data_IF_140499203517
#
_entry.id   IF_140499203517
#
_cell.length_a   1.000
_cell.length_b   1.000
_cell.length_c   1.000
_cell.angle_alpha   90.00
_cell.angle_beta   90.00
_cell.angle_gamma   90.00
#
_symmetry.space_group_name_H-M   'P 1'
#
loop_
_entity.id
_entity.type
_entity.pdbx_description
1 polymer ?
#
# COMPACT_ATOMS: atom_id res chain seq x y z
N UNK A 1 -11.60 -19.04 -17.83
CA UNK A 1 -10.11 -18.18 -17.14
C UNK A 1 -11.38 -17.24 -16.12
N UNK A 2 -12.21 -16.82 -16.31
CA UNK A 2 -13.22 -16.28 -15.18
C UNK A 2 -13.08 -17.11 -14.09
N UNK A 3 -13.44 -18.31 -14.13
CA UNK A 3 -13.75 -19.30 -12.87
C UNK A 3 -12.26 -19.40 -12.01
N UNK A 4 -11.62 -19.40 -12.80
CA UNK A 4 -9.69 -19.17 -12.28
C UNK A 4 -9.53 -18.00 -11.60
N UNK A 5 -10.25 -16.86 -11.95
CA UNK A 5 -9.81 -15.52 -11.46
C UNK A 5 -10.60 -15.54 -10.28
N UNK A 6 -11.65 -15.88 -10.09
CA UNK A 6 -12.98 -16.29 -8.78
C UNK A 6 -11.99 -17.25 -7.78
N UNK A 7 -11.66 -17.93 -8.17
CA UNK A 7 -10.87 -18.84 -7.07
C UNK A 7 -9.96 -17.98 -6.44
N UNK A 8 -8.58 -17.63 -7.52
CA UNK A 8 -7.67 -17.00 -6.55
C UNK A 8 -7.97 -15.75 -6.22
N UNK A 9 -9.00 -14.67 -6.15
CA UNK A 9 -9.80 -13.90 -5.35
C UNK A 9 -10.29 -14.81 -3.97
N UNK A 10 -11.16 -15.56 -4.21
CA UNK A 10 -11.29 -16.43 -3.32
C UNK A 10 -10.30 -17.08 -1.89
N UNK A 11 -9.84 -17.35 -3.01
CA UNK A 11 -8.49 -17.72 -1.66
C UNK A 11 -7.63 -16.80 -1.22
N UNK A 12 -7.06 -15.68 -2.31
CA UNK A 12 -6.40 -14.34 -1.25
C UNK A 12 -7.43 -13.93 -0.04
N UNK A 13 -8.60 -13.71 -0.47
CA UNK A 13 -9.74 -13.15 0.55
C UNK A 13 -9.28 -14.03 1.70
N UNK A 14 -9.24 -15.25 1.85
CA UNK A 14 -9.70 -16.27 2.46
C UNK A 14 -8.09 -15.94 3.79
N UNK A 15 -6.83 -15.95 2.85
CA UNK A 15 -5.59 -16.07 3.12
C UNK A 15 -5.38 -14.55 4.10
N UNK A 16 -6.12 -13.39 3.44
CA UNK A 16 -5.70 -11.78 4.28
C UNK A 16 -6.77 -11.52 5.01
N UNK A 17 -7.89 -12.67 4.91
CA UNK A 17 -9.27 -12.54 6.15
C UNK A 17 -9.78 -11.31 5.80
N UNK A 18 -10.03 -11.00 4.85
CA UNK A 18 -10.61 -9.89 3.94
C UNK A 18 -11.75 -10.40 2.80
N UNK A 19 -13.18 -9.96 2.50
CA UNK A 19 -14.27 -10.17 1.38
C UNK A 19 -13.02 -9.93 0.15
N UNK A 20 -13.77 -11.12 -0.93
CA UNK A 20 -13.39 -11.12 -2.32
C UNK A 20 -13.42 -9.65 -2.91
N UNK A 21 -15.10 -8.91 -2.32
CA UNK A 21 -14.84 -7.48 -3.19
C UNK A 21 -14.01 -6.38 -2.50
N UNK A 22 -13.25 -6.64 -1.37
CA UNK A 22 -12.16 -6.15 -1.43
C UNK A 22 -11.01 -5.98 -2.06
N UNK A 23 -11.19 -7.17 -2.91
CA UNK A 23 -9.41 -7.39 -3.95
C UNK A 23 -10.04 -6.64 -5.43
N UNK A 24 -9.24 -6.16 -5.83
CA UNK A 24 -9.22 -5.74 -7.54
C UNK A 24 -8.17 -5.92 -8.17
N UNK A 25 -8.03 -6.45 -9.06
CA UNK A 25 -6.91 -7.02 -10.16
C UNK A 25 -6.75 -5.82 -10.54
N UNK A 26 -5.16 -6.16 -10.96
CA UNK A 26 -4.70 -5.17 -11.74
C UNK A 26 -3.41 -6.28 -12.97
N UNK A 27 -3.00 -5.24 -13.62
CA UNK A 27 -2.29 -5.82 -14.85
C UNK A 27 -1.16 -6.13 -14.05
N UNK A 28 -0.47 -5.35 -12.99
CA UNK A 28 0.82 -5.93 -12.17
C UNK A 28 0.64 -5.20 -11.15
N UNK A 29 1.58 -5.22 -9.89
CA UNK A 29 2.07 -4.81 -8.56
C UNK A 29 2.19 -3.48 -9.20
N UNK A 30 2.68 -3.09 -10.14
CA UNK A 30 2.79 -1.32 -10.31
C UNK A 30 1.62 -0.56 -10.68
N UNK A 31 0.69 -1.22 -11.27
CA UNK A 31 -0.49 -0.77 -11.81
C UNK A 31 -1.81 -0.64 -10.02
N UNK A 32 -0.74 -1.81 -9.38
CA UNK A 32 -1.97 -1.78 -8.30
C UNK A 32 -1.35 -0.50 -7.28
N UNK A 33 0.07 -0.77 -7.42
CA UNK A 33 0.83 0.56 -6.44
C UNK A 33 0.05 2.52 -6.69
N UNK A 34 0.59 2.44 -8.08
CA UNK A 34 -0.40 3.74 -8.54
C UNK A 34 -1.74 3.85 -8.39
N UNK A 35 -2.71 2.53 -8.47
CA UNK A 35 -4.08 2.99 -8.13
C UNK A 35 -4.16 3.52 -6.76
N UNK A 36 -3.57 2.49 -5.69
CA UNK A 36 -3.86 2.84 -4.54
C UNK A 36 -3.10 4.57 -3.91
N UNK A 37 -2.16 4.40 -4.91
CA UNK A 37 -1.16 5.79 -3.78
C UNK A 37 -2.05 7.04 -4.82
N UNK A 38 -2.32 6.87 -6.09
CA UNK A 38 -2.65 8.48 -7.06
C UNK A 38 -4.32 8.62 -6.27
N UNK A 39 -5.28 7.41 -5.97
CA UNK A 39 -6.42 7.78 -6.05
C UNK A 39 -6.79 7.65 -4.30
N UNK A 40 -5.74 7.37 -3.21
CA UNK A 40 -6.17 7.87 -2.29
C UNK A 40 -5.55 9.29 -1.82
N UNK A 41 -4.36 9.67 -2.58
CA UNK A 41 -3.87 11.14 -3.14
C UNK A 41 -5.23 12.07 -3.12
N UNK A 42 -5.93 12.17 -4.19
CA UNK A 42 -6.67 12.97 -4.87
C UNK A 42 -7.85 12.43 -4.18
N UNK A 43 -8.33 11.32 -3.64
CA UNK A 43 -9.41 11.85 -3.05
C UNK A 43 -9.64 12.26 -1.35
N UNK A 44 -8.41 12.43 -0.83
CA UNK A 44 -7.57 13.27 0.00
C UNK A 44 -7.37 14.22 0.18
N UNK A 45 -7.04 15.22 -1.26
CA UNK A 45 -6.77 16.55 -1.01
C UNK A 45 -7.55 17.86 -0.69
N UNK A 46 -8.86 17.24 -0.16
CA UNK A 46 -9.28 18.61 0.84
C UNK A 46 -8.83 18.64 2.56
N UNK A 47 -8.16 17.25 2.56
CA UNK A 47 -7.50 16.88 3.94
C UNK A 47 -6.24 17.63 4.00
N UNK A 48 -5.36 17.48 3.19
CA UNK A 48 -3.99 18.00 2.61
C UNK A 48 -3.59 17.38 1.99
N UNK A 49 -1.99 17.59 1.30
CA UNK A 49 -0.85 16.71 0.54
C UNK A 49 0.56 16.80 1.17
N UNK A 50 0.29 16.01 2.56
CA UNK A 50 1.21 15.65 2.31
C UNK A 50 1.44 13.92 3.02
N UNK A 51 2.38 13.00 2.65
CA UNK A 51 2.49 12.03 2.60
C UNK A 51 3.95 11.37 3.06
N UNK A 52 4.25 10.67 3.70
CA UNK A 52 5.24 9.90 4.73
C UNK A 52 5.46 8.82 3.74
N UNK A 53 6.79 8.36 3.42
CA UNK A 53 7.27 6.79 2.90
C UNK A 53 8.51 6.17 3.56
N UNK A 54 9.21 5.54 3.01
CA UNK A 54 10.97 5.52 2.95
C UNK A 54 11.62 5.35 1.73
N UNK A 55 12.75 5.17 1.89
CA UNK A 55 13.87 5.06 0.84
C UNK A 55 14.13 3.53 0.61
N UNK A 56 13.35 2.39 0.85
CA UNK A 56 13.30 1.11 0.94
C UNK A 56 12.11 0.72 -0.43
N UNK A 57 11.31 1.75 -0.49
CA UNK A 57 10.12 1.34 -1.37
C UNK A 57 10.32 1.10 -3.10
N UNK A 58 9.76 0.40 -3.05
CA UNK A 58 10.32 0.14 -4.77
C UNK A 58 9.93 0.71 -5.91
N UNK A 59 10.41 1.12 -7.17
CA UNK A 59 10.52 2.10 -8.19
C UNK A 59 8.95 2.31 -8.31
N UNK A 60 8.52 1.72 -8.18
CA UNK A 60 6.45 1.72 -8.72
C UNK A 60 5.93 2.61 -7.63
N UNK A 61 6.55 2.61 -6.38
CA UNK A 61 6.16 3.32 -5.15
C UNK A 61 6.82 4.95 -5.34
N UNK A 62 8.22 4.66 -5.44
CA UNK A 62 8.60 5.60 -4.93
C UNK A 62 8.84 7.02 -6.00
N UNK A 63 8.89 6.37 -7.61
CA UNK A 63 8.46 6.74 -8.71
C UNK A 63 6.90 7.32 -8.58
N UNK A 64 6.06 6.78 -8.10
CA UNK A 64 4.16 7.80 -7.65
C UNK A 64 4.19 8.74 -7.12
N UNK A 65 4.96 8.37 -5.86
CA UNK A 65 5.55 9.67 -5.00
C UNK A 65 6.19 10.96 -5.73
N UNK A 66 7.54 10.88 -6.52
CA UNK A 66 7.82 11.81 -7.00
C UNK A 66 6.72 12.59 -7.94
N UNK A 67 5.60 11.72 -8.75
CA UNK A 67 5.12 12.12 -9.45
C UNK A 67 3.87 13.05 -9.08
N UNK A 68 3.58 12.80 -7.32
CA UNK A 68 2.57 13.48 -6.90
C UNK A 68 3.42 14.86 -6.23
N UNK A 69 4.57 14.52 -6.19
CA UNK A 69 5.71 15.39 -5.50
C UNK A 69 5.50 16.89 -6.36
N UNK A 70 5.59 16.47 -7.70
CA UNK A 70 5.89 17.44 -9.54
C UNK A 70 4.14 17.99 -9.23
N UNK A 71 3.33 17.25 -8.36
CA UNK A 71 1.47 17.71 -8.20
C UNK A 71 1.76 18.93 -7.22
N UNK A 72 2.37 19.33 -6.70
CA UNK A 72 2.30 19.88 -5.12
C UNK A 72 2.17 19.22 -3.99
N UNK A 73 2.41 17.29 -3.78
CA UNK A 73 2.46 16.67 -2.60
C UNK A 73 3.67 17.26 -1.81
N UNK A 74 3.71 17.17 -0.71
CA UNK A 74 4.72 17.15 0.11
C UNK A 74 5.42 15.78 0.74
N UNK A 75 6.81 15.20 0.38
CA UNK A 75 6.94 13.68 0.87
C UNK A 75 8.22 14.13 1.87
N UNK A 76 7.51 13.21 3.02
CA UNK A 76 8.90 13.30 4.00
C UNK A 76 8.87 11.45 3.78
N UNK A 77 10.73 11.24 4.23
CA UNK A 77 10.80 9.70 4.28
C UNK A 77 11.25 9.71 5.55
N UNK A 78 10.26 8.81 5.94
CA UNK A 78 10.87 7.88 7.82
C UNK A 78 12.41 8.06 7.65
N UNK A 79 13.25 7.79 8.73
CA UNK A 79 14.35 7.16 9.09
C UNK A 79 14.27 5.83 9.13
N UNK A 80 15.08 5.05 9.12
CA UNK A 80 15.36 3.81 9.11
C UNK A 80 16.67 3.07 10.26
N UNK A 81 16.09 2.35 10.65
CA UNK A 81 17.26 2.12 11.66
C UNK A 81 18.59 0.73 11.05
N UNK A 82 19.35 0.42 11.70
CA UNK A 82 20.62 0.17 11.32
C UNK A 82 19.91 -1.79 10.77
N UNK A 83 18.91 -1.79 11.24
CA UNK A 83 18.38 -3.44 10.61
C UNK A 83 17.51 -3.07 9.48
N UNK A 84 17.15 -1.60 8.86
CA UNK A 84 16.37 -1.41 7.61
C UNK A 84 14.85 -1.23 8.27
N UNK A 85 14.75 -1.07 9.25
CA UNK A 85 13.62 -0.87 10.10
C UNK A 85 13.07 0.44 9.94
N UNK A 86 11.41 1.03 9.98
CA UNK A 86 11.01 2.31 10.20
C UNK A 86 11.16 2.49 11.52
N UNK A 87 12.01 3.50 11.77
CA UNK A 87 11.82 4.25 12.98
C UNK A 87 10.28 4.68 13.57
N UNK A 88 10.20 4.12 14.55
CA UNK A 88 8.48 4.40 15.01
C UNK A 88 8.30 6.11 15.19
N UNK A 89 9.54 6.08 16.07
CA UNK A 89 9.31 7.62 17.12
C UNK A 89 9.54 8.75 15.78
N UNK A 90 10.45 8.61 15.11
CA UNK A 90 10.70 9.50 13.74
C UNK A 90 9.40 9.50 12.50
N UNK A 91 8.33 8.45 12.51
CA UNK A 91 7.49 8.36 12.19
C UNK A 91 5.95 9.13 12.71
N UNK A 92 6.42 9.16 14.20
CA UNK A 92 5.47 9.73 14.86
C UNK A 92 5.72 11.56 14.53
N UNK A 93 6.98 12.02 15.03
CA UNK A 93 7.37 13.13 14.63
C UNK A 93 7.16 14.25 13.64
N UNK A 94 6.85 12.76 12.20
CA UNK A 94 6.96 13.56 11.04
C UNK A 94 5.31 13.59 11.00
N UNK A 95 4.18 12.84 11.89
CA UNK A 95 2.72 12.95 11.59
C UNK A 95 2.37 14.66 11.73
N UNK A 96 1.52 15.04 10.94
CA UNK A 96 0.67 15.99 10.68
C UNK A 96 -0.68 15.83 10.86
N UNK A 97 -1.45 17.69 11.21
CA UNK A 97 -2.72 17.26 10.89
C UNK A 97 -3.44 16.97 9.07
N UNK A 98 -2.49 17.60 8.29
CA UNK A 98 -2.44 17.56 7.01
C UNK A 98 -1.88 16.00 6.05
N UNK A 99 -1.46 15.24 6.83
CA UNK A 99 -0.64 13.96 6.33
C UNK A 99 -2.23 13.32 5.87
N UNK A 100 -2.17 12.56 4.83
CA UNK A 100 -3.10 12.16 4.03
C UNK A 100 -2.48 10.61 4.15
N UNK A 101 -1.62 10.34 3.75
CA UNK A 101 -1.37 8.91 3.33
C UNK A 101 0.15 8.27 4.31
N UNK A 102 0.94 7.38 4.73
CA UNK A 102 2.05 6.67 4.93
C UNK A 102 1.56 5.35 4.12
N UNK A 103 2.60 5.67 3.07
CA UNK A 103 3.10 4.38 2.61
C UNK A 103 4.18 3.40 2.49
N UNK A 104 4.16 2.44 2.84
CA UNK A 104 5.92 1.20 3.37
C UNK A 104 5.83 -0.19 2.47
N UNK A 105 6.68 -0.51 1.95
CA UNK A 105 6.69 -1.85 2.35
C UNK A 105 6.66 -2.86 3.07
N UNK A 106 6.03 -4.09 2.88
CA UNK A 106 6.03 -5.23 4.22
C UNK A 106 7.54 -5.91 4.62
N UNK A 107 7.57 -6.47 3.32
CA UNK A 107 9.17 -6.57 3.11
C UNK A 107 10.79 -5.65 2.25
N UNK A 108 11.79 -5.43 2.89
CA UNK A 108 12.42 -4.70 1.62
C UNK A 108 12.81 -5.88 0.88
N UNK A 109 12.79 -5.59 -0.64
CA UNK A 109 13.03 -6.68 -1.33
C UNK A 109 14.85 -6.71 -1.49
N UNK A 110 15.85 -6.09 -1.46
CA UNK A 110 17.12 -6.09 -1.03
C UNK A 110 17.59 -6.82 0.16
N UNK A 111 17.45 -6.09 1.09
CA UNK A 111 17.88 -6.59 2.94
C UNK A 111 16.79 -7.94 3.44
N UNK A 112 15.58 -7.94 3.02
CA UNK A 112 14.82 -8.56 3.83
C UNK A 112 13.98 -8.34 4.98
N UNK A 113 14.48 -7.29 5.22
CA UNK A 113 13.55 -6.36 6.57
C UNK A 113 12.14 -6.63 6.44
N UNK A 114 11.56 -6.95 7.45
CA UNK A 114 10.13 -7.48 8.12
C UNK A 114 10.02 -5.59 8.59
N UNK A 115 8.77 -4.98 8.09
CA UNK A 115 8.50 -4.23 8.90
C UNK A 115 7.13 -3.85 9.67
N UNK A 116 7.65 -3.33 11.22
CA UNK A 116 6.67 -3.64 12.09
C UNK A 116 5.13 -2.51 11.98
N UNK A 117 4.56 -3.60 10.75
CA UNK A 117 3.07 -3.06 10.47
C UNK A 117 2.37 -2.76 11.86
N UNK A 118 2.43 -3.70 12.38
CA UNK A 118 1.39 -3.38 13.34
C UNK A 118 1.56 -1.66 14.23
N UNK A 119 2.00 -2.18 14.24
CA UNK A 119 3.18 -0.69 15.32
C UNK A 119 2.79 0.81 14.57
N UNK A 120 3.17 0.61 13.32
CA UNK A 120 2.73 1.62 11.99
C UNK A 120 1.56 1.55 12.01
N UNK A 121 0.63 0.87 11.74
CA UNK A 121 -0.62 0.90 11.85
C UNK A 121 -1.66 1.41 12.92
N UNK A 122 -0.69 1.65 14.11
CA UNK A 122 -1.18 2.07 15.42
C UNK A 122 -0.93 3.85 15.26
N UNK A 123 0.39 4.05 15.25
CA UNK A 123 0.48 5.27 14.71
C UNK A 123 -0.46 6.22 13.62
N UNK A 124 -0.60 5.45 12.72
CA UNK A 124 -1.48 5.65 11.42
C UNK A 124 -2.99 6.25 11.83
N UNK A 125 -3.57 4.99 12.94
CA UNK A 125 -4.96 5.28 13.33
C UNK A 125 -4.94 6.48 13.95
N UNK A 126 -3.83 7.24 15.05
CA UNK A 126 -4.16 8.44 15.80
C UNK A 126 -4.22 9.34 14.94
N UNK A 127 -4.55 8.88 13.68
CA UNK A 127 -5.05 10.51 12.32
C UNK A 127 -6.02 9.71 11.63
N UNK A 128 -7.36 10.12 11.89
CA UNK A 128 -8.11 9.92 10.77
C UNK A 128 -8.26 9.82 9.70
N UNK A 129 -8.00 10.97 9.67
CA UNK A 129 -7.74 11.16 7.76
C UNK A 129 -6.74 10.66 6.92
N UNK A 130 -5.68 10.10 7.78
CA UNK A 130 -4.52 9.46 7.36
C UNK A 130 -4.82 7.77 6.85
N UNK A 131 -4.03 7.43 5.52
CA UNK A 131 -4.01 6.50 5.54
C UNK A 131 -3.14 5.45 5.06
N UNK A 132 -2.72 4.01 5.33
CA UNK A 132 -1.69 3.45 5.59
C UNK A 132 -1.59 2.50 4.04
N UNK A 133 -1.01 2.42 3.47
CA UNK A 133 -0.79 1.71 1.80
C UNK A 133 0.49 0.56 2.60
N UNK A 134 0.31 -0.34 2.08
CA UNK A 134 1.39 -1.59 2.23
C UNK A 134 2.07 -2.01 1.00
N UNK A 135 2.89 -2.12 0.55
CA UNK A 135 3.28 -3.22 -0.37
C UNK A 135 3.72 -4.33 -0.37
N UNK A 136 3.29 -5.38 -0.33
CA UNK A 136 3.25 -6.39 -0.14
C UNK A 136 3.82 -7.44 -1.02
N UNK A 137 4.20 -7.09 -1.69
CA UNK A 137 4.61 -8.21 -2.97
C UNK A 137 6.04 -8.76 -3.40
N UNK A 138 6.90 -8.45 -2.19
CA UNK A 138 7.82 -9.46 -1.38
C UNK A 138 7.35 -10.10 -0.32
N UNK A 139 6.40 -9.92 0.37
CA UNK A 139 5.89 -10.44 1.97
C UNK A 139 4.91 -12.01 1.68
N UNK A 140 4.16 -11.33 0.26
CA UNK A 140 2.54 -12.48 0.43
C UNK A 140 3.20 -13.75 0.09
N UNK A 141 3.24 -15.17 0.68
CA UNK A 141 3.79 -16.88 0.38
C UNK A 141 5.01 -16.54 0.88
N UNK A 142 5.29 -15.85 1.21
CA UNK A 142 7.08 -16.14 2.57
C UNK A 142 6.44 -15.74 3.66
N UNK A 143 5.90 -15.17 4.06
CA UNK A 143 5.73 -15.26 5.08
C UNK A 143 3.92 -14.36 5.52
N UNK A 144 3.27 -14.85 7.02
CA UNK A 144 2.04 -14.52 7.34
C UNK A 144 1.87 -12.77 7.00
N UNK A 145 1.08 -12.40 6.09
CA UNK A 145 0.87 -10.57 6.11
C UNK A 145 -0.78 -10.75 6.49
N UNK A 146 -0.97 -9.80 7.74
CA UNK A 146 -2.61 -9.15 8.32
C UNK A 146 -2.54 -8.06 7.61
N UNK A 147 -3.70 -7.86 7.02
CA UNK A 147 -4.36 -6.13 6.80
C UNK A 147 -5.13 -6.04 7.88
N UNK A 148 -4.88 -6.14 9.15
CA UNK A 148 -5.48 -5.29 10.01
C UNK A 148 -4.48 -3.99 10.07
N UNK A 149 -5.49 -3.01 10.37
CA UNK A 149 -4.57 -1.57 10.70
C UNK A 149 -4.85 -1.15 8.91
N UNK A 150 -4.76 -1.44 7.95
CA UNK A 150 -4.22 -1.38 6.91
C UNK A 150 -5.29 -0.95 5.88
N UNK A 151 -5.32 0.42 5.63
CA UNK A 151 -6.54 0.43 4.18
C UNK A 151 -6.21 0.46 2.58
N UNK A 152 -4.87 0.06 2.54
CA UNK A 152 -4.62 -0.67 1.00
C UNK A 152 -3.57 -1.43 1.15
N UNK A 153 -3.75 -2.49 0.19
CA UNK A 153 -2.16 -3.46 0.58
C UNK A 153 -2.15 -3.72 -1.16
N UNK A 154 -0.69 -4.07 -1.69
CA UNK A 154 -0.48 -4.72 -2.92
C UNK A 154 0.53 -5.98 -2.78
N UNK A 155 -0.43 -6.91 -3.54
CA UNK A 155 0.19 -8.44 -3.92
C UNK A 155 0.62 -8.56 -5.34
N UNK A 156 1.41 -9.55 -5.42
CA UNK A 156 1.53 -9.77 -6.84
C UNK A 156 1.43 -11.53 -6.51
N UNK A 157 0.07 -11.99 -7.49
CA UNK A 157 -0.15 -13.70 -7.07
C UNK A 157 0.50 -14.44 -7.66
N UNK A 158 1.12 -14.12 -8.34
CA UNK A 158 1.77 -14.75 -9.97
C UNK A 158 3.42 -15.48 -8.80
N UNK A 159 3.57 -15.55 -7.73
CA UNK A 159 3.95 -15.90 -6.61
C UNK A 159 3.82 -17.28 -6.17
N UNK A 160 2.18 -16.88 -5.80
CA UNK A 160 1.42 -18.18 -5.80
C UNK A 160 0.48 -19.36 -6.66
N UNK A 161 0.29 -18.54 -7.48
CA UNK A 161 -0.51 -19.23 -8.92
C UNK A 161 0.13 -19.55 -9.79
N UNK A 162 1.52 -19.19 -10.20
CA UNK A 162 2.54 -18.70 -11.50
C UNK A 162 2.11 -17.90 -12.55
N UNK A 163 1.33 -17.10 -12.30
CA UNK A 163 0.73 -15.63 -12.68
C UNK A 163 1.47 -14.44 -13.23
N UNK A 164 1.85 -15.08 -14.24
CA UNK A 164 2.54 -13.64 -14.63
C UNK A 164 1.94 -12.14 -14.66
N UNK A 165 2.81 -11.22 -14.72
CA UNK A 165 2.17 -9.73 -15.24
C UNK A 165 0.68 -9.62 -14.41
N UNK A 166 -0.04 -10.61 -13.19
CA UNK A 166 -0.72 -10.30 -12.52
C UNK A 166 -1.07 -9.30 -11.13
N UNK A 167 -1.54 -8.39 -10.60
CA UNK A 167 -1.49 -7.73 -9.67
C UNK A 167 -3.10 -7.86 -8.97
N UNK A 168 -2.90 -7.61 -7.77
CA UNK A 168 -3.65 -7.84 -6.60
C UNK A 168 -3.61 -6.20 -6.10
N UNK A 169 -5.33 -5.24 -6.05
CA UNK A 169 -4.86 -4.08 -5.10
C UNK A 169 -5.57 -5.20 -3.69
N UNK A 170 -5.70 -4.78 -2.35
CA UNK A 170 -6.30 -4.82 -1.77
C UNK A 170 -7.48 -3.59 -0.80
N UNK A 171 -8.16 -3.35 -1.08
CA UNK A 171 -9.10 -2.11 -0.39
C UNK A 171 -9.51 -2.37 0.59
N UNK A 172 -9.89 -1.96 1.54
CA UNK A 172 -10.65 -1.97 2.86
C UNK A 172 -12.04 -1.38 2.45
N UNK A 173 -13.20 -1.67 2.78
CA UNK A 173 -14.65 -1.63 2.43
C UNK A 173 -14.25 0.11 3.36
N UNK A 174 -14.97 1.13 2.23
CA UNK A 174 -15.01 2.79 3.01
C UNK A 174 -13.84 3.48 2.65
N UNK A 175 -12.47 3.04 2.14
CA UNK A 175 -11.32 3.56 1.32
C UNK A 175 -12.01 4.27 0.40
N UNK A 176 -11.99 5.20 -0.15
CA UNK A 176 -11.91 5.90 -1.54
C UNK A 176 -10.86 6.07 -1.98
N UNK A 177 -10.95 5.60 -3.53
CA UNK A 177 -10.04 6.06 -4.88
C UNK A 177 -10.41 6.28 -5.33
N UNK A 178 -10.42 7.51 -5.90
CA UNK A 178 -10.17 8.31 -7.08
C UNK A 178 -9.70 7.76 -8.26
N UNK A 179 -10.68 7.20 -9.40
CA UNK A 179 -10.11 6.33 -10.41
C UNK A 179 -8.99 7.30 -10.79
N UNK A 180 -8.00 6.47 -12.02
CA UNK A 180 -6.65 7.01 -12.33
C UNK A 180 -7.41 7.07 -13.99
N UNK A 181 -8.22 6.44 -14.88
CA UNK A 181 -8.96 6.90 -15.85
C UNK A 181 -10.30 6.56 -15.80
N UNK A 182 -11.45 7.98 -15.91
CA UNK A 182 -12.58 8.40 -15.75
C UNK A 182 -13.24 7.17 -17.26
N UNK A 183 -14.48 6.58 -16.67
CA UNK A 183 -15.06 5.43 -17.00
C UNK A 183 -14.61 3.61 -17.38
N UNK A 184 -13.36 4.25 -17.00
CA UNK A 184 -13.43 2.15 -16.59
C UNK A 184 -13.04 1.82 -15.36
N UNK A 185 -14.73 1.68 -15.00
CA UNK A 185 -14.53 0.87 -13.75
C UNK A 185 -15.66 -0.09 -14.32
#
# INVERSE_FOLDING_TARGET
AHARMDEILAHTAQLLGVQPDELIFTSGASEANNLALKGMARASRHVGKHIISTALEHSSVSGTLTALQERGYEIDLVDIDREGRVDLEHLRELMRKDTVMVAVCAVDSELGTVQPLAEIAEIVRQAPDCRLHVDATQAVGKMPVSFDGIDTMSIAPHKFYGLNGCGILVKRKGVILEPLIHGCL
#
